data_IF_467272707098
#
_entry.id   IF_467272707098
#
_cell.length_a   1.000
_cell.length_b   1.000
_cell.length_c   1.000
_cell.angle_alpha   90.00
_cell.angle_beta   90.00
_cell.angle_gamma   90.00
#
_symmetry.space_group_name_H-M   'P 1'
#
loop_
_entity.id
_entity.type
_entity.pdbx_description
1 polymer ?
#
# COMPACT_ATOMS: atom_id res chain seq x y z
N UNK A 1 -8.10 3.64 -2.34
CA UNK A 1 -6.52 3.30 -1.98
C UNK A 1 -5.69 3.92 -3.00
N UNK A 2 -4.39 4.41 -2.76
CA UNK A 2 -3.79 4.26 -3.53
C UNK A 2 -2.23 3.12 -3.66
N UNK A 3 -2.66 2.52 -4.67
CA UNK A 3 -1.67 0.80 -5.01
C UNK A 3 -0.32 1.36 -5.04
N UNK A 4 0.86 1.78 -4.44
CA UNK A 4 2.52 2.04 -5.46
C UNK A 4 2.39 0.56 -5.35
N UNK A 5 3.47 0.78 -6.44
CA UNK A 5 3.85 -1.03 -7.21
C UNK A 5 4.81 -0.57 -8.29
N UNK A 6 6.06 -1.31 -8.58
CA UNK A 6 6.19 -1.17 -10.17
C UNK A 6 5.78 -1.91 -10.64
N UNK A 7 5.67 -1.48 -12.10
CA UNK A 7 5.11 -1.81 -13.45
C UNK A 7 5.10 -3.27 -13.19
N UNK A 8 6.87 -3.61 -13.36
CA UNK A 8 6.71 -4.93 -13.69
C UNK A 8 5.98 -6.66 -12.46
N UNK A 9 5.39 -5.85 -11.87
CA UNK A 9 4.45 -6.56 -10.64
C UNK A 9 3.04 -6.65 -11.02
N UNK A 10 2.75 -5.99 -11.86
CA UNK A 10 0.99 -5.63 -12.58
C UNK A 10 0.31 -6.92 -12.31
N UNK A 11 0.45 -8.22 -12.21
CA UNK A 11 -0.17 -9.05 -12.28
C UNK A 11 -0.74 -9.98 -10.93
N UNK A 12 0.44 -9.57 -9.93
CA UNK A 12 0.51 -10.04 -8.42
C UNK A 12 -0.06 -8.50 -7.94
N UNK A 13 0.00 -7.99 -8.66
CA UNK A 13 -0.62 -6.30 -7.51
C UNK A 13 -2.17 -6.34 -8.34
N UNK A 14 -2.68 -6.82 -8.63
CA UNK A 14 -3.95 -6.61 -9.44
C UNK A 14 -5.17 -7.81 -8.70
N UNK A 15 -3.94 -8.66 -8.48
CA UNK A 15 -4.53 -10.02 -7.86
C UNK A 15 -4.94 -9.37 -6.14
N UNK A 16 -3.53 -8.99 -5.47
CA UNK A 16 -3.75 -8.33 -4.09
C UNK A 16 -4.74 -6.80 -4.17
N UNK A 17 -5.05 -6.11 -5.52
CA UNK A 17 -6.12 -5.38 -5.59
C UNK A 17 -7.53 -5.72 -5.46
N UNK A 18 -7.53 -6.54 -6.06
CA UNK A 18 -9.03 -7.49 -5.94
C UNK A 18 -9.24 -8.17 -4.68
N UNK A 19 -8.56 -8.83 -4.32
CA UNK A 19 -8.80 -9.02 -2.96
C UNK A 19 -8.98 -7.83 -2.00
N UNK A 20 -8.55 -7.01 -2.14
CA UNK A 20 -8.86 -5.47 -1.37
C UNK A 20 -10.44 -5.14 -1.57
N UNK A 21 -10.39 -4.97 -3.13
CA UNK A 21 -11.80 -4.04 -3.72
C UNK A 21 -13.04 -5.86 -3.03
N UNK A 22 -12.40 -7.02 -2.85
CA UNK A 22 -13.83 -7.95 -2.17
C UNK A 22 -13.90 -8.06 -0.74
N UNK A 23 -13.29 -7.29 -0.21
CA UNK A 23 -13.20 -6.60 1.22
C UNK A 23 -14.10 -4.98 1.52
N UNK A 24 -14.42 -4.86 0.43
CA UNK A 24 -15.51 -3.70 0.27
C UNK A 24 -14.56 -2.45 -0.09
N UNK A 25 -13.81 -2.29 -0.44
CA UNK A 25 -12.62 -1.00 -1.10
C UNK A 25 -13.11 -0.92 -2.22
N UNK A 26 -12.37 0.60 -2.30
CA UNK A 26 -12.11 0.75 -3.73
C UNK A 26 -10.53 1.16 -3.91
N UNK A 27 -9.93 0.36 -4.55
CA UNK A 27 -8.14 0.44 -5.04
C UNK A 27 -7.88 1.37 -6.05
N UNK A 28 -7.28 1.99 -6.28
CA UNK A 28 -6.78 2.97 -7.34
C UNK A 28 -5.29 2.32 -8.00
N UNK A 29 -4.92 2.22 -9.60
CA UNK A 29 -3.89 1.14 -10.00
C UNK A 29 -3.13 2.34 -10.71
N UNK A 30 -2.33 2.54 -11.51
CA UNK A 30 -2.15 3.43 -12.26
C UNK A 30 -2.29 3.31 -14.03
N UNK A 31 -1.51 2.06 -14.30
CA UNK A 31 -2.23 1.39 -15.11
C UNK A 31 -3.18 0.60 -15.84
N UNK A 32 -3.84 0.53 -14.76
CA UNK A 32 -5.41 0.20 -14.86
C UNK A 32 -6.50 1.37 -14.76
N UNK A 33 -6.51 2.09 -14.14
CA UNK A 33 -7.45 3.17 -14.10
C UNK A 33 -7.04 4.61 -15.09
N UNK A 34 -5.77 4.59 -15.22
CA UNK A 34 -4.97 5.91 -16.24
C UNK A 34 -4.40 4.81 -17.08
N UNK A 35 -4.57 4.21 -18.16
CA UNK A 35 -3.56 3.56 -19.07
C UNK A 35 -3.21 4.36 -19.88
N UNK A 36 -3.06 5.29 -20.04
CA UNK A 36 -2.51 6.77 -20.76
C UNK A 36 -1.64 7.22 -20.32
N UNK A 37 -1.42 7.29 -18.66
CA UNK A 37 0.07 7.45 -18.29
C UNK A 37 1.07 6.81 -18.36
N UNK A 38 1.99 6.97 -19.00
CA UNK A 38 3.15 6.97 -19.20
C UNK A 38 4.43 6.74 -17.78
N UNK A 39 4.42 5.76 -17.56
CA UNK A 39 5.37 6.31 -16.00
C UNK A 39 6.33 6.07 -16.38
N UNK A 40 7.08 5.72 -17.36
CA UNK A 40 8.41 5.87 -17.78
C UNK A 40 9.27 6.94 -18.19
N UNK A 41 8.16 8.50 -18.41
CA UNK A 41 8.73 9.44 -18.47
C UNK A 41 8.12 10.30 -16.86
N UNK A 42 9.13 10.52 -16.31
CA UNK A 42 9.31 11.43 -15.17
C UNK A 42 9.13 12.86 -15.83
N UNK A 43 7.30 13.12 -15.85
CA UNK A 43 7.18 14.75 -16.41
C UNK A 43 6.71 15.37 -15.49
N UNK A 44 6.47 16.42 -15.44
CA UNK A 44 5.70 17.66 -14.52
C UNK A 44 4.07 17.06 -14.87
N UNK A 45 3.93 16.69 -15.57
CA UNK A 45 2.65 16.32 -16.15
C UNK A 45 2.14 14.94 -15.57
N UNK A 46 2.87 13.96 -15.75
CA UNK A 46 2.65 12.52 -15.02
C UNK A 46 2.80 12.94 -13.54
N UNK A 47 3.52 13.44 -12.78
CA UNK A 47 3.75 13.88 -10.91
C UNK A 47 2.32 14.56 -11.36
N UNK A 48 1.95 15.60 -11.78
CA UNK A 48 0.67 16.35 -11.38
C UNK A 48 -0.74 15.37 -11.27
N UNK A 49 -0.69 14.40 -12.67
CA UNK A 49 -1.85 13.26 -12.20
C UNK A 49 -1.49 12.46 -11.30
N UNK A 50 -0.60 12.10 -10.79
CA UNK A 50 -0.15 11.28 -9.95
C UNK A 50 0.03 11.62 -8.60
N UNK A 51 -0.34 13.07 -8.29
CA UNK A 51 -0.54 14.12 -7.07
C UNK A 51 -1.58 14.23 -7.21
N UNK A 52 -2.66 14.51 -8.21
CA UNK A 52 -4.24 14.48 -7.88
C UNK A 52 -5.15 13.50 -7.69
N UNK A 53 -4.68 12.16 -7.78
CA UNK A 53 -5.01 10.82 -7.74
C UNK A 53 -4.60 10.51 -6.05
N UNK A 54 -3.22 10.44 -5.31
CA UNK A 54 -2.99 10.58 -4.17
C UNK A 54 -4.03 11.65 -3.14
N UNK A 55 -4.20 12.03 -3.66
CA UNK A 55 -4.92 13.56 -2.59
C UNK A 55 -6.43 12.86 -2.58
N UNK A 56 -7.07 12.70 -3.66
CA UNK A 56 -8.22 11.53 -3.41
C UNK A 56 -7.96 10.49 -2.41
N UNK A 57 -7.05 9.60 -2.78
CA UNK A 57 -6.91 8.25 -1.91
C UNK A 57 -6.89 8.48 -0.18
N UNK A 58 -7.72 7.50 0.16
CA UNK A 58 -7.40 8.49 1.85
C UNK A 58 -6.06 7.54 2.32
N UNK A 59 -5.38 6.45 1.88
CA UNK A 59 -4.06 6.03 2.03
C UNK A 59 -3.69 5.48 0.91
N UNK A 60 -2.26 5.22 0.82
CA UNK A 60 -1.29 4.63 -0.02
C UNK A 60 -0.74 3.06 0.81
N UNK A 61 -0.79 2.34 -0.65
CA UNK A 61 -0.34 1.27 -0.03
C UNK A 61 0.94 0.60 -0.57
N UNK A 62 2.01 0.50 -0.16
CA UNK A 62 3.42 -0.05 -0.65
C UNK A 62 3.76 -1.34 -1.18
N UNK A 63 3.51 -1.63 -2.33
CA UNK A 63 3.67 -2.97 -2.04
C UNK A 63 5.23 -3.83 -2.37
N UNK A 64 5.31 -4.34 -1.66
CA UNK A 64 7.04 -4.59 -1.33
C UNK A 64 6.72 -5.76 -1.88
N UNK A 65 7.36 -6.03 -3.50
CA UNK A 65 8.13 -7.12 -3.93
C UNK A 65 9.59 -6.58 -4.27
N UNK A 66 10.66 -8.27 -4.94
CA UNK A 66 12.08 -7.66 -5.07
C UNK A 66 12.14 -6.20 -5.98
N UNK A 67 11.48 -6.01 -7.22
CA UNK A 67 11.02 -4.86 -8.00
C UNK A 67 10.85 -3.85 -7.59
N UNK A 68 10.53 -3.86 -6.45
CA UNK A 68 9.85 -1.88 -5.68
C UNK A 68 11.26 -1.30 -5.71
N UNK A 69 12.31 -1.57 -5.51
CA UNK A 69 13.69 -0.49 -5.62
C UNK A 69 13.90 -0.05 -6.69
N UNK A 70 13.22 -0.82 -7.95
CA UNK A 70 13.58 -0.29 -9.06
C UNK A 70 12.93 0.52 -9.46
N UNK A 71 11.88 0.99 -9.18
CA UNK A 71 10.72 1.98 -9.18
C UNK A 71 11.46 3.60 -8.69
N UNK A 72 11.23 4.72 -10.05
CA UNK A 72 11.31 5.77 -9.34
C UNK A 72 10.87 6.49 -8.74
N UNK A 73 9.14 6.13 -9.13
CA UNK A 73 8.00 6.73 -8.51
C UNK A 73 7.80 6.44 -7.13
N UNK A 74 7.99 5.03 -6.69
CA UNK A 74 7.37 4.34 -5.23
C UNK A 74 7.91 5.10 -4.08
N UNK A 75 8.90 5.22 -4.22
CA UNK A 75 9.43 5.93 -2.63
C UNK A 75 9.21 7.61 -2.88
N UNK A 76 9.08 8.47 -3.98
CA UNK A 76 8.53 9.47 -4.00
C UNK A 76 6.97 9.64 -4.24
N UNK A 77 5.76 8.42 -4.30
CA UNK A 77 4.42 8.50 -4.06
C UNK A 77 4.60 8.24 -2.62
N UNK A 78 5.30 7.47 -1.90
CA UNK A 78 5.40 7.28 -0.70
C UNK A 78 5.37 8.27 0.27
N UNK A 79 6.63 8.96 0.15
CA UNK A 79 7.47 9.66 0.95
C UNK A 79 6.30 11.99 0.93
N UNK A 80 5.50 11.82 -0.65
CA UNK A 80 4.44 12.36 -0.64
C UNK A 80 3.70 11.64 -0.03
N UNK A 81 2.37 10.66 0.32
CA UNK A 81 1.16 10.42 1.30
C UNK A 81 2.12 10.80 2.42
N UNK A 82 3.32 10.24 2.95
CA UNK A 82 3.44 10.20 4.21
C UNK A 82 3.49 11.58 5.25
N UNK A 83 3.86 12.69 4.03
CA UNK A 83 3.87 13.84 4.19
C UNK A 83 2.78 14.82 4.27
N UNK A 84 1.44 13.91 3.56
CA UNK A 84 -0.10 14.52 3.30
C UNK A 84 -0.95 14.57 4.49
N UNK A 85 -0.87 12.77 4.87
CA UNK A 85 -1.49 12.64 6.21
C UNK A 85 -1.18 11.29 6.46
N UNK A 86 -0.04 10.70 6.96
CA UNK A 86 0.55 10.22 6.98
C UNK A 86 -0.09 8.72 7.07
N UNK A 87 -1.12 8.25 5.95
CA UNK A 87 -1.60 7.51 5.85
C UNK A 87 -1.19 6.24 4.62
N UNK A 88 0.39 6.04 4.98
CA UNK A 88 0.94 4.92 3.90
C UNK A 88 1.00 3.57 4.81
N UNK A 89 1.15 2.95 4.09
CA UNK A 89 1.24 1.31 4.94
C UNK A 89 2.07 0.07 4.13
N UNK A 90 2.75 -0.55 4.36
CA UNK A 90 3.22 -1.34 3.65
C UNK A 90 2.32 -2.77 3.17
N UNK A 91 2.28 -2.60 1.81
CA UNK A 91 1.31 -4.10 1.42
C UNK A 91 2.37 -5.10 1.28
N UNK A 92 2.51 -6.13 1.83
CA UNK A 92 3.58 -7.56 1.65
C UNK A 92 3.39 -8.60 0.40
N UNK A 93 3.75 -8.33 -0.64
CA UNK A 93 3.14 -9.58 -1.68
C UNK A 93 4.44 -10.90 -1.32
N UNK A 94 3.13 -11.46 -0.64
CA UNK A 94 3.94 -13.13 -0.14
C UNK A 94 4.11 -13.82 -1.58
N UNK A 95 5.38 -13.86 -1.79
CA UNK A 95 6.02 -14.91 -1.97
C UNK A 95 6.66 -15.80 -1.05
N UNK A 96 6.28 -17.27 -1.23
CA UNK A 96 6.18 -18.47 -0.46
C UNK A 96 7.83 -18.04 0.09
N UNK A 97 8.30 -18.02 1.75
CA UNK A 97 9.42 -18.35 2.05
C UNK A 97 10.66 -17.62 1.57
N UNK A 98 11.24 -16.44 2.33
CA UNK A 98 12.50 -16.13 2.79
C UNK A 98 12.19 -15.30 3.99
N UNK A 99 12.66 -15.49 5.40
CA UNK A 99 13.16 -15.07 6.30
C UNK A 99 13.66 -13.31 6.43
N UNK A 100 13.92 -12.90 5.22
CA UNK A 100 14.38 -11.99 5.47
C UNK A 100 14.27 -10.68 3.76
N UNK A 101 13.09 -10.17 3.70
CA UNK A 101 13.33 -9.20 3.11
C UNK A 101 14.20 -7.83 3.65
N UNK A 102 15.55 -7.82 2.71
CA UNK A 102 16.00 -7.08 2.40
C UNK A 102 15.55 -5.67 1.68
N UNK A 103 14.06 -5.03 2.07
CA UNK A 103 13.75 -4.23 1.77
C UNK A 103 14.57 -2.65 2.31
N UNK A 104 14.13 -1.73 1.46
CA UNK A 104 15.16 -0.51 2.10
C UNK A 104 14.87 -0.60 3.59
N UNK A 105 15.86 0.01 4.39
CA UNK A 105 15.30 0.17 5.94
C UNK A 105 14.66 1.00 6.60
N UNK A 106 14.57 1.95 5.89
CA UNK A 106 13.14 3.05 5.48
C UNK A 106 12.09 2.11 5.79
N UNK A 107 11.34 1.77 4.71
CA UNK A 107 10.33 0.90 4.29
C UNK A 107 9.64 0.54 6.32
N UNK A 108 10.47 -0.27 7.22
CA UNK A 108 10.02 -0.78 8.38
C UNK A 108 10.13 0.45 9.24
N UNK A 109 9.50 2.00 8.96
CA UNK A 109 9.11 2.58 9.96
C UNK A 109 7.79 2.74 9.41
N UNK A 110 7.16 2.29 8.58
CA UNK A 110 5.64 2.20 8.80
C UNK A 110 4.89 0.75 8.47
N UNK A 111 4.12 0.60 9.27
CA UNK A 111 3.13 -0.64 9.25
C UNK A 111 2.47 -1.39 8.19
N UNK A 112 2.25 -2.52 8.33
CA UNK A 112 2.09 -3.17 7.36
C UNK A 112 0.77 -3.75 7.38
N UNK A 113 0.38 -4.05 6.07
CA UNK A 113 -1.40 -4.39 6.29
C UNK A 113 -1.18 -6.13 6.00
N UNK A 114 -1.94 -6.60 6.93
CA UNK A 114 -2.29 -7.68 6.67
C UNK A 114 -4.30 -8.24 6.71
N UNK A 115 -4.46 -9.52 6.30
CA UNK A 115 -5.55 -9.63 5.92
C UNK A 115 -5.82 -10.88 6.92
N UNK A 116 -7.05 -10.75 7.83
CA UNK A 116 -7.39 -11.74 8.96
C UNK A 116 -8.76 -11.51 9.72
N UNK A 117 -9.14 -12.31 10.06
CA UNK A 117 -10.53 -12.49 10.65
C UNK A 117 -10.95 -11.97 11.80
N UNK A 118 -12.12 -11.38 12.21
CA UNK A 118 -12.62 -10.47 13.41
C UNK A 118 -13.24 -11.38 14.20
N UNK A 119 -13.71 -10.88 15.82
CA UNK A 119 -14.19 -11.81 16.30
C UNK A 119 -15.49 -12.54 15.70
N UNK A 120 -16.35 -12.13 14.68
CA UNK A 120 -17.29 -12.90 14.06
C UNK A 120 -17.22 -13.55 13.09
N UNK A 121 -15.43 -13.66 12.80
CA UNK A 121 -15.27 -14.70 12.09
C UNK A 121 -15.42 -13.65 10.62
N UNK A 122 -15.44 -12.72 10.38
CA UNK A 122 -15.81 -11.66 9.24
C UNK A 122 -14.19 -11.30 8.90
N UNK A 123 -13.77 -11.97 7.82
CA UNK A 123 -12.52 -11.27 6.92
C UNK A 123 -12.54 -9.97 6.65
N UNK A 124 -11.42 -8.96 7.69
CA UNK A 124 -10.90 -7.96 7.43
C UNK A 124 -9.64 -7.66 6.95
N UNK A 125 -9.07 -6.05 6.93
CA UNK A 125 -7.50 -5.69 6.63
C UNK A 125 -7.39 -5.31 8.23
N UNK A 126 -5.98 -5.22 8.50
CA UNK A 126 -5.44 -5.00 9.49
C UNK A 126 -4.27 -4.23 9.90
N UNK A 127 -3.69 -3.15 10.15
CA UNK A 127 -3.13 -2.32 10.15
C UNK A 127 -1.77 -2.97 11.39
N UNK A 128 -0.67 -3.21 11.45
CA UNK A 128 0.30 -4.21 12.04
C UNK A 128 1.17 -3.58 12.30
N UNK A 129 2.07 -3.51 13.40
CA UNK A 129 3.23 -3.16 13.46
C UNK A 129 4.07 -4.55 14.16
N UNK A 130 3.31 -5.29 14.61
CA UNK A 130 3.54 -6.74 15.24
C UNK A 130 2.57 -8.04 14.93
N UNK A 131 2.50 -8.77 15.36
CA UNK A 131 1.44 -9.73 15.72
C UNK A 131 0.55 -9.28 17.19
N UNK A 132 1.11 -8.78 18.01
CA UNK A 132 0.14 -8.45 18.93
C UNK A 132 -0.05 -6.99 19.36
N UNK A 133 0.70 -5.74 17.83
CA UNK A 133 0.21 -4.38 18.10
C UNK A 133 -0.46 -4.35 16.68
N UNK A 134 -1.71 -4.34 16.48
CA UNK A 134 -2.31 -4.05 15.39
C UNK A 134 -3.83 -3.21 16.00
N UNK A 135 -4.28 -2.66 14.67
CA UNK A 135 -5.62 -1.99 14.58
C UNK A 135 -6.79 -2.05 13.47
N UNK A 136 -7.75 -1.88 13.40
CA UNK A 136 -8.39 -2.32 12.26
C UNK A 136 -8.47 -0.97 11.21
N UNK A 137 -8.21 -1.31 9.85
CA UNK A 137 -8.02 -0.58 8.93
C UNK A 137 -8.55 0.07 8.92
N UNK A 138 -10.38 0.37 8.92
CA UNK A 138 -11.40 1.75 8.82
C UNK A 138 -10.49 2.67 9.97
N UNK A 139 -10.46 2.30 11.60
CA UNK A 139 -10.09 2.95 12.36
C UNK A 139 -8.72 3.18 12.17
N UNK A 140 -7.72 3.13 11.20
CA UNK A 140 -6.52 3.53 11.20
C UNK A 140 -6.51 4.90 10.10
N UNK A 141 -7.60 4.40 9.25
CA UNK A 141 -8.01 5.79 8.30
C UNK A 141 -8.43 6.74 8.59
N UNK A 142 -9.56 6.52 10.04
CA UNK A 142 -9.92 7.65 11.00
C UNK A 142 -8.68 8.27 11.52
N UNK A 143 -7.81 7.75 11.79
CA UNK A 143 -6.48 8.29 13.09
C UNK A 143 -6.30 7.18 13.70
N UNK A 144 -6.86 6.42 14.11
CA UNK A 144 -6.11 5.67 15.16
C UNK A 144 -5.05 4.79 15.02
N UNK A 145 -3.62 4.60 15.52
CA UNK A 145 -3.19 3.54 15.30
C UNK A 145 -3.01 2.15 15.89
N UNK A 146 -2.39 1.51 15.69
CA UNK A 146 -1.87 0.05 16.27
C UNK A 146 -1.09 0.32 17.67
N UNK A 147 -2.16 -0.54 18.20
CA UNK A 147 -2.01 -0.40 20.36
C UNK A 147 -1.31 -2.00 20.12
N UNK A 148 -0.76 -1.99 21.29
CA UNK A 148 -0.48 -3.59 22.19
C UNK A 148 -1.70 -4.01 22.71
N UNK A 149 -1.94 -5.73 21.93
CA UNK A 149 -3.10 -6.28 22.41
C UNK A 149 -2.36 -7.34 23.13
N UNK A 150 -2.76 -7.91 24.26
CA UNK A 150 -2.50 -9.00 24.97
C UNK A 150 -3.21 -9.70 25.10
#
# INVERSE_FOLDING_TARGET
>A
MFLSHAYTDRELVLGLALMIEDLGYSVYIDWRDDPHLDRSKVTPETAAKLKARMKVSRCLLYSTTSNASDSKWMPWELGFKDGDNTRAAILPVVQYSTTTYQGQEYLGVYPYVDAGNDRTGKRRLWVCRSSTCYVDFDSWLEGSEPAERG
#
